data_IF_433912874852
#
_entry.id   IF_433912874852
#
_cell.length_a   1.000
_cell.length_b   1.000
_cell.length_c   1.000
_cell.angle_alpha   90.00
_cell.angle_beta   90.00
_cell.angle_gamma   90.00
#
_symmetry.space_group_name_H-M   'P 1'
#
loop_
_entity.id
_entity.type
_entity.pdbx_description
1 polymer ?
#
# COMPACT_ATOMS: atom_id res chain seq x y z
N UNK A 1 20.05 -39.19 11.68
CA UNK A 1 20.40 -38.16 12.89
C UNK A 1 22.14 -37.73 12.25
N UNK A 2 21.64 -36.53 11.84
CA UNK A 2 21.99 -35.18 12.64
C UNK A 2 21.03 -34.41 11.82
N UNK A 3 20.24 -33.33 11.94
CA UNK A 3 20.06 -32.09 11.53
C UNK A 3 20.82 -30.84 13.03
N UNK A 4 21.75 -30.32 12.79
CA UNK A 4 21.30 -28.67 12.49
C UNK A 4 21.64 -27.42 11.59
N UNK A 5 21.08 -27.32 10.84
CA UNK A 5 21.70 -25.56 10.00
C UNK A 5 20.76 -24.92 9.99
N UNK A 6 20.01 -24.79 11.07
CA UNK A 6 19.00 -23.07 11.15
C UNK A 6 19.54 -22.04 11.99
N UNK A 7 19.50 -20.80 11.33
CA UNK A 7 19.23 -19.87 11.80
C UNK A 7 20.71 -19.32 12.39
N UNK A 8 21.94 -18.68 11.71
CA UNK A 8 22.35 -17.00 11.55
C UNK A 8 21.92 -16.15 11.15
N UNK A 9 20.61 -15.70 12.15
CA UNK A 9 19.77 -14.27 11.89
C UNK A 9 20.98 -13.64 12.38
N UNK A 10 21.82 -12.81 11.94
CA UNK A 10 22.95 -11.89 13.19
C UNK A 10 21.67 -10.74 13.20
N UNK A 11 21.44 -10.78 14.39
CA UNK A 11 20.71 -10.11 15.93
C UNK A 11 21.36 -8.88 15.39
N UNK A 12 20.99 -7.33 14.42
CA UNK A 12 21.63 -6.27 14.32
C UNK A 12 21.75 -5.35 15.72
N UNK A 13 22.48 -4.91 15.79
CA UNK A 13 23.12 -4.10 17.32
C UNK A 13 22.19 -3.39 17.68
N UNK A 14 21.40 -3.35 18.78
CA UNK A 14 20.56 -2.04 18.76
C UNK A 14 20.65 -0.62 18.78
N UNK A 15 21.80 -0.47 18.44
CA UNK A 15 22.60 0.86 17.97
C UNK A 15 21.72 1.36 16.13
N UNK A 16 21.60 0.10 15.63
CA UNK A 16 21.82 -0.19 14.13
C UNK A 16 20.28 0.26 13.70
N UNK A 17 19.24 -0.04 15.03
CA UNK A 17 17.61 0.18 14.74
C UNK A 17 17.09 1.65 15.08
N UNK A 18 17.85 2.26 15.78
CA UNK A 18 17.49 3.91 16.22
C UNK A 18 17.90 4.37 15.05
N UNK A 19 18.88 3.94 13.77
CA UNK A 19 19.09 4.40 12.62
C UNK A 19 17.94 4.74 11.48
N UNK A 20 17.57 3.56 11.55
CA UNK A 20 16.66 3.50 10.42
C UNK A 20 15.11 3.85 10.90
N UNK A 21 15.29 3.74 12.49
CA UNK A 21 13.70 4.18 12.81
C UNK A 21 13.82 5.89 12.43
N UNK A 22 14.85 6.77 12.43
CA UNK A 22 15.00 8.35 12.13
C UNK A 22 14.70 8.36 10.53
N UNK A 23 14.69 7.70 9.86
CA UNK A 23 14.65 7.68 8.48
C UNK A 23 13.30 7.51 7.72
N UNK A 24 12.51 6.71 8.49
CA UNK A 24 11.22 6.00 8.65
C UNK A 24 10.46 7.24 9.30
N UNK A 25 10.46 8.05 9.83
CA UNK A 25 10.00 9.60 10.26
C UNK A 25 10.20 10.31 9.56
N UNK A 26 10.60 10.75 9.35
CA UNK A 26 11.04 12.23 8.43
C UNK A 26 10.27 12.07 7.00
N UNK A 27 10.15 10.53 6.15
CA UNK A 27 9.66 11.03 4.81
C UNK A 27 8.11 10.59 4.98
N UNK A 28 7.76 10.13 6.29
CA UNK A 28 6.06 9.97 6.35
C UNK A 28 4.85 11.64 7.28
N UNK A 29 5.90 12.32 7.49
CA UNK A 29 4.79 13.93 7.74
C UNK A 29 3.99 14.28 6.59
N UNK A 30 2.68 13.75 6.68
CA UNK A 30 2.11 14.48 5.51
C UNK A 30 0.70 15.11 5.81
N UNK A 31 0.43 16.18 5.48
CA UNK A 31 -0.53 17.04 6.29
C UNK A 31 -1.91 16.56 6.12
N UNK A 32 -3.00 16.82 6.69
CA UNK A 32 -4.40 16.39 7.14
C UNK A 32 -5.17 16.13 5.59
N UNK A 33 -5.02 17.40 4.92
CA UNK A 33 -5.37 17.30 4.08
C UNK A 33 -4.44 16.41 2.90
N UNK A 34 -3.87 16.33 2.99
CA UNK A 34 -3.02 15.23 1.43
C UNK A 34 -3.35 13.46 2.12
N UNK A 35 -3.72 13.36 3.50
CA UNK A 35 -4.30 12.27 4.35
C UNK A 35 -5.10 11.65 3.63
N UNK A 36 -6.52 12.91 3.70
CA UNK A 36 -7.46 12.76 3.33
C UNK A 36 -7.65 12.31 1.43
N UNK A 37 -7.07 13.25 0.91
CA UNK A 37 -6.93 13.01 -0.25
C UNK A 37 -6.29 11.87 -0.88
N UNK A 38 -5.30 11.38 -0.10
CA UNK A 38 -4.66 9.51 -0.63
C UNK A 38 -5.79 8.56 0.33
N UNK A 39 -6.55 8.51 0.98
CA UNK A 39 -7.51 7.86 1.05
C UNK A 39 -8.25 7.71 0.48
N UNK A 40 -8.98 9.12 -0.23
CA UNK A 40 -10.23 9.06 -1.35
C UNK A 40 -9.53 8.49 -2.50
N UNK A 41 -8.89 8.60 -2.79
CA UNK A 41 -7.97 7.99 -4.25
C UNK A 41 -7.46 6.92 -4.16
N UNK A 42 -7.13 6.07 -2.47
CA UNK A 42 -7.08 4.42 -2.58
C UNK A 42 -8.53 3.94 -2.58
N UNK A 43 -9.58 4.71 -2.10
CA UNK A 43 -11.43 4.36 -2.30
C UNK A 43 -11.84 4.19 -3.36
N UNK A 44 -10.89 5.40 -4.53
CA UNK A 44 -11.44 4.97 -5.81
C UNK A 44 -11.06 4.09 -6.60
N UNK A 45 -10.16 3.55 -6.08
CA UNK A 45 -8.90 2.23 -7.01
C UNK A 45 -9.94 0.99 -6.48
N UNK A 46 -11.17 0.77 -7.02
CA UNK A 46 -11.86 -0.38 -6.53
C UNK A 46 -12.41 -0.81 -7.97
N UNK A 47 -12.65 -1.47 -8.36
CA UNK A 47 -13.29 -2.56 -9.44
C UNK A 47 -14.63 -2.29 -9.06
N UNK A 48 -15.67 -2.78 -10.53
CA UNK A 48 -17.14 -1.92 -10.88
C UNK A 48 -18.08 -3.54 -10.15
N UNK A 49 -19.09 -2.62 -9.27
CA UNK A 49 -19.65 -3.71 -8.25
C UNK A 49 -20.43 -4.40 -9.66
N UNK A 50 -21.09 -6.28 -9.40
CA UNK A 50 -21.28 -6.73 -10.72
C UNK A 50 -22.78 -6.62 -11.15
N UNK A 51 -23.78 -6.01 -10.00
CA UNK A 51 -24.61 -5.28 -10.39
C UNK A 51 -25.41 -4.17 -11.26
N UNK A 52 -23.86 -3.28 -11.51
CA UNK A 52 -23.96 -2.03 -12.33
C UNK A 52 -23.70 -2.68 -14.18
N UNK A 53 -22.82 -3.65 -13.80
CA UNK A 53 -22.85 -4.75 -15.20
C UNK A 53 -24.20 -5.51 -15.68
N UNK A 54 -24.59 -5.99 -14.91
CA UNK A 54 -26.39 -6.58 -14.82
C UNK A 54 -26.92 -4.98 -15.37
N UNK A 55 -27.11 -4.04 -15.15
CA UNK A 55 -28.06 -2.85 -15.98
C UNK A 55 -28.41 -2.98 -17.33
N UNK A 56 -29.35 -3.15 -17.84
CA UNK A 56 -29.59 -2.73 -19.02
C UNK A 56 -29.45 -2.02 -19.89
N UNK A 57 -28.81 -1.79 -20.94
CA UNK A 57 -28.34 -0.58 -22.13
C UNK A 57 -26.83 -0.08 -21.06
N UNK A 58 -26.07 -0.48 -19.97
CA UNK A 58 -25.23 -0.63 -19.45
C UNK A 58 -24.13 -0.91 -20.20
N UNK A 59 -22.74 0.30 -21.04
CA UNK A 59 -21.51 -0.28 -21.88
C UNK A 59 -20.28 -0.17 -21.22
N UNK A 60 -20.59 0.54 -19.59
CA UNK A 60 -19.12 0.42 -18.84
C UNK A 60 -18.89 -1.06 -18.63
N UNK A 61 -17.36 -1.62 -18.95
CA UNK A 61 -17.01 -2.92 -18.68
C UNK A 61 -16.18 -3.23 -17.43
N UNK A 62 -15.21 -2.10 -17.90
CA UNK A 62 -14.11 -2.07 -16.87
C UNK A 62 -13.76 -0.63 -16.22
N UNK A 63 -12.88 -0.64 -14.83
CA UNK A 63 -13.15 1.04 -14.36
C UNK A 63 -11.76 1.44 -15.32
N UNK A 64 -11.63 2.58 -16.01
CA UNK A 64 -10.98 3.17 -17.42
C UNK A 64 -9.71 4.04 -15.96
N UNK A 65 -10.38 4.45 -15.35
CA UNK A 65 -9.67 5.27 -14.26
C UNK A 65 -8.64 4.16 -13.28
N UNK A 66 -9.02 3.25 -12.86
CA UNK A 66 -8.14 2.43 -12.23
C UNK A 66 -6.61 2.73 -12.22
N UNK A 67 -5.84 3.15 -10.93
CA UNK A 67 -4.68 3.23 -10.86
C UNK A 67 -3.58 2.78 -10.04
N UNK A 68 -2.46 2.03 -10.57
CA UNK A 68 -1.71 1.39 -9.63
C UNK A 68 -0.89 2.01 -8.95
N UNK A 69 -0.15 3.35 -9.48
CA UNK A 69 0.32 4.14 -8.71
C UNK A 69 0.27 5.57 -8.33
N UNK A 70 -0.15 5.99 -6.99
CA UNK A 70 -0.55 7.67 -7.13
C UNK A 70 0.95 8.49 -7.28
N UNK A 71 1.26 9.04 -8.14
CA UNK A 71 1.92 9.75 -8.70
C UNK A 71 1.92 11.45 -8.08
N UNK A 72 2.19 11.40 -6.96
CA UNK A 72 2.29 12.10 -6.10
C UNK A 72 3.43 13.11 -5.90
#
# INVERSE_FOLDING_TARGET
>A
MERPGLLLFAFPPPSSILSLSQLLTISSHKTFQMKRLLAKKQEQNRPIPQWIRMKTGNKIRHNSKRRTKLGL
#
